data_IF_479675189703
#
_entry.id   IF_479675189703
#
_cell.length_a   1.000
_cell.length_b   1.000
_cell.length_c   1.000
_cell.angle_alpha   90.00
_cell.angle_beta   90.00
_cell.angle_gamma   90.00
#
_symmetry.space_group_name_H-M   'P 1'
#
loop_
_entity.id
_entity.type
_entity.pdbx_description
1 polymer ?
#
# COMPACT_ATOMS: atom_id res chain seq x y z
N UNK A 1 15.85 3.80 9.00
CA UNK A 1 15.42 2.66 8.53
C UNK A 1 16.55 1.94 8.46
N UNK A 2 16.13 0.33 9.10
CA UNK A 2 17.28 -0.66 9.33
C UNK A 2 16.57 -2.18 8.51
N UNK A 3 17.76 -2.98 7.66
CA UNK A 3 17.52 -4.13 7.07
C UNK A 3 17.15 -4.63 8.04
N UNK A 4 16.18 -5.96 8.14
CA UNK A 4 15.44 -6.83 8.70
C UNK A 4 16.21 -8.39 8.44
N UNK A 5 16.48 -9.01 8.61
CA UNK A 5 16.97 -10.05 8.12
C UNK A 5 16.03 -11.28 7.76
N UNK A 6 14.75 -11.15 8.01
CA UNK A 6 13.45 -11.54 7.95
C UNK A 6 12.90 -11.12 6.27
N UNK A 7 13.22 -10.44 5.80
CA UNK A 7 12.65 -9.61 4.52
C UNK A 7 13.34 -10.68 2.77
N UNK A 8 14.33 -11.39 3.51
CA UNK A 8 15.28 -12.49 2.64
C UNK A 8 15.12 -11.47 1.16
N UNK A 9 15.86 -10.50 1.61
CA UNK A 9 16.25 -9.06 0.65
C UNK A 9 17.26 -8.30 1.62
N UNK A 10 18.72 -8.23 0.82
CA UNK A 10 19.21 -6.86 1.14
C UNK A 10 18.51 -5.37 1.13
N UNK A 11 18.17 -4.42 2.40
CA UNK A 11 18.08 -3.12 2.46
C UNK A 11 16.61 -3.25 2.81
N UNK A 12 16.29 -2.03 3.05
CA UNK A 12 15.04 -2.16 4.46
C UNK A 12 13.97 -2.02 3.59
N UNK A 13 12.94 -2.38 4.59
CA UNK A 13 11.45 -2.93 4.77
C UNK A 13 11.24 -2.52 3.44
N UNK A 14 10.80 -1.60 3.66
CA UNK A 14 10.08 -0.57 2.77
C UNK A 14 11.49 0.05 1.67
N UNK A 15 11.67 -0.01 0.22
CA UNK A 15 12.60 0.71 -0.10
C UNK A 15 12.38 2.34 -0.50
N UNK A 16 11.15 2.68 -0.16
CA UNK A 16 10.69 3.71 -0.64
C UNK A 16 10.47 4.98 0.37
N UNK A 17 10.63 4.59 2.19
CA UNK A 17 10.47 5.84 3.08
C UNK A 17 12.13 6.42 2.46
N UNK A 18 13.25 6.07 2.89
CA UNK A 18 14.31 6.63 2.47
C UNK A 18 14.78 7.65 1.82
N UNK A 19 14.15 7.17 0.60
CA UNK A 19 13.83 7.75 -0.81
C UNK A 19 12.74 9.33 -0.84
N UNK A 20 11.95 8.87 -0.24
CA UNK A 20 10.53 9.46 0.17
C UNK A 20 11.06 10.61 0.96
N UNK A 21 11.32 10.21 2.07
CA UNK A 21 12.26 11.53 3.03
C UNK A 21 13.30 12.49 2.50
N UNK A 22 14.18 11.82 1.97
CA UNK A 22 15.38 12.98 0.90
C UNK A 22 14.33 13.56 0.33
N UNK A 23 13.41 13.19 -0.79
CA UNK A 23 13.15 13.60 -1.07
C UNK A 23 12.06 15.14 -1.03
N UNK A 24 11.36 15.12 0.33
CA UNK A 24 10.55 15.74 0.95
C UNK A 24 9.34 14.99 0.38
N UNK A 25 8.88 13.86 0.08
CA UNK A 25 7.63 13.48 -0.34
C UNK A 25 7.12 12.62 0.86
N UNK A 26 7.52 12.46 2.22
CA UNK A 26 6.69 11.78 2.78
C UNK A 26 6.28 13.00 4.00
N UNK A 27 5.11 12.46 4.41
CA UNK A 27 4.08 13.46 5.00
C UNK A 27 3.47 12.71 6.26
N UNK A 28 3.88 12.81 7.31
CA UNK A 28 3.03 12.15 8.70
C UNK A 28 1.70 13.36 9.35
N UNK A 29 0.45 12.67 9.54
CA UNK A 29 -0.30 13.55 10.13
C UNK A 29 -0.81 12.59 11.15
N UNK A 30 -1.94 13.12 11.26
CA UNK A 30 -2.55 12.37 12.94
C UNK A 30 -4.15 13.12 12.84
N UNK A 31 -5.00 11.93 12.94
CA UNK A 31 -6.07 12.71 12.70
C UNK A 31 -6.70 11.72 14.37
N UNK A 32 -7.61 12.79 14.63
CA UNK A 32 -8.40 11.70 16.07
C UNK A 32 -9.54 11.54 15.72
N UNK A 33 -9.75 10.44 16.15
CA UNK A 33 -10.89 8.78 15.26
C UNK A 33 -11.86 9.30 16.09
N UNK A 34 -13.06 9.02 15.96
CA UNK A 34 -14.25 9.20 17.43
C UNK A 34 -13.95 7.32 17.77
N UNK A 35 -14.19 7.43 19.07
CA UNK A 35 -13.68 6.07 19.47
C UNK A 35 -14.90 4.67 19.18
N UNK A 36 -15.95 5.43 18.67
CA UNK A 36 -17.09 4.75 18.52
C UNK A 36 -17.10 4.31 17.01
N UNK A 37 -16.25 4.85 16.42
CA UNK A 37 -16.14 4.74 15.20
C UNK A 37 -16.31 3.18 14.30
N UNK A 38 -17.40 2.96 13.66
CA UNK A 38 -17.93 1.59 12.72
C UNK A 38 -16.90 1.49 11.83
N UNK A 39 -17.11 0.19 10.48
CA UNK A 39 -16.36 -0.10 9.42
C UNK A 39 -16.83 0.72 8.31
N UNK A 40 -17.97 1.62 8.32
CA UNK A 40 -18.36 2.56 7.47
C UNK A 40 -17.24 3.37 7.52
N UNK A 41 -18.05 4.31 9.07
CA UNK A 41 -16.82 5.26 9.21
C UNK A 41 -16.00 5.25 9.06
N UNK A 42 -14.58 4.56 9.16
CA UNK A 42 -13.19 3.92 8.71
C UNK A 42 -12.64 4.09 7.69
N UNK A 43 -14.16 3.36 6.73
CA UNK A 43 -13.92 3.81 5.37
C UNK A 43 -14.47 4.90 4.70
N UNK A 44 -15.04 5.69 5.22
CA UNK A 44 -15.28 7.23 5.14
C UNK A 44 -14.09 7.90 5.26
N UNK A 45 -13.17 7.23 6.56
CA UNK A 45 -12.06 7.76 6.72
C UNK A 45 -10.81 7.40 5.71
N UNK A 46 -10.53 6.41 5.52
CA UNK A 46 -10.14 6.18 4.56
C UNK A 46 -10.06 6.85 2.86
N UNK A 47 -11.52 7.09 2.64
CA UNK A 47 -11.65 8.30 1.55
C UNK A 47 -11.43 9.23 1.92
N UNK A 48 -11.61 10.25 2.79
CA UNK A 48 -10.90 11.63 2.95
C UNK A 48 -9.60 11.15 3.14
N UNK A 49 -8.94 10.00 3.66
CA UNK A 49 -7.19 10.45 2.98
C UNK A 49 -6.95 10.07 1.84
N UNK A 50 -7.28 9.46 1.39
CA UNK A 50 -7.22 9.55 -0.44
C UNK A 50 -7.62 10.85 -1.30
N UNK A 51 -8.72 11.54 -1.01
CA UNK A 51 -8.88 13.18 -0.91
C UNK A 51 -7.71 14.28 -0.71
N UNK A 52 -6.76 13.93 0.65
CA UNK A 52 -6.18 14.52 1.21
C UNK A 52 -4.62 14.14 0.38
N UNK A 53 -4.72 13.33 0.02
CA UNK A 53 -3.63 12.63 -0.42
C UNK A 53 -3.19 12.95 -2.21
N UNK A 54 -4.40 13.14 -2.58
CA UNK A 54 -4.42 13.53 -4.05
C UNK A 54 -4.59 14.82 -4.40
N UNK A 55 -4.81 15.81 -3.53
CA UNK A 55 -5.08 17.02 -3.57
C UNK A 55 -3.60 17.96 -2.79
N UNK A 56 -2.57 17.03 -2.05
CA UNK A 56 -1.57 17.35 -1.14
C UNK A 56 -0.90 18.00 -2.17
N UNK A 57 -0.45 19.69 -2.06
CA UNK A 57 0.92 20.25 -2.84
C UNK A 57 2.19 19.07 -2.81
N UNK A 58 2.60 17.98 -2.84
CA UNK A 58 4.05 17.26 -2.80
C UNK A 58 5.07 18.55 -3.53
N UNK A 59 6.14 18.37 -3.00
CA UNK A 59 7.70 18.92 -2.70
C UNK A 59 7.91 18.14 -3.81
N UNK A 60 8.67 17.13 -3.88
CA UNK A 60 9.19 16.14 -4.80
C UNK A 60 8.42 15.95 -6.36
N UNK A 61 8.95 16.03 -7.01
CA UNK A 61 8.11 15.84 -8.43
C UNK A 61 8.08 14.17 -8.70
N UNK A 62 8.48 13.18 -8.26
CA UNK A 62 8.45 11.90 -8.43
C UNK A 62 7.45 11.33 -7.40
N UNK A 63 6.17 11.26 -8.13
CA UNK A 63 4.85 10.39 -7.76
C UNK A 63 4.89 9.52 -6.84
N UNK A 64 6.08 8.70 -7.55
CA UNK A 64 6.19 7.18 -6.48
C UNK A 64 6.90 7.61 -5.35
N UNK A 65 7.45 8.83 -4.79
CA UNK A 65 7.64 8.25 -3.81
C UNK A 65 6.76 9.77 -2.69
N UNK A 66 5.86 10.02 -3.31
CA UNK A 66 4.51 10.59 -2.41
C UNK A 66 4.06 9.58 -1.34
N UNK A 67 4.27 9.70 -0.39
CA UNK A 67 3.05 8.77 1.16
C UNK A 67 2.83 9.50 1.72
N UNK A 68 1.60 9.80 1.83
CA UNK A 68 0.92 10.16 3.18
C UNK A 68 1.14 8.80 4.69
N UNK A 69 1.61 9.17 5.82
CA UNK A 69 0.62 7.97 6.95
C UNK A 69 0.10 8.88 7.42
N UNK A 70 -1.06 8.36 7.78
CA UNK A 70 -2.30 8.95 9.21
C UNK A 70 -1.42 8.02 10.33
N UNK A 71 -1.58 8.71 11.32
CA UNK A 71 -1.46 8.21 12.65
C UNK A 71 -3.00 8.62 12.84
N UNK A 72 -3.88 7.44 13.87
CA UNK A 72 -5.09 7.55 14.00
C UNK A 72 -4.91 7.33 16.05
N UNK A 73 -5.51 8.92 16.33
CA UNK A 73 -5.86 8.68 17.44
C UNK A 73 -6.93 8.49 18.09
N UNK A 74 -7.08 8.02 19.63
CA UNK A 74 -8.15 8.07 20.09
C UNK A 74 -8.95 6.71 19.67
N UNK A 75 -8.60 6.14 18.75
CA UNK A 75 -9.29 4.70 18.19
C UNK A 75 -8.98 3.75 19.41
N UNK A 76 -9.63 2.86 20.08
CA UNK A 76 -9.50 1.77 20.92
C UNK A 76 -8.79 0.69 20.29
N UNK A 77 -8.10 0.01 21.44
CA UNK A 77 -7.50 -1.37 20.68
C UNK A 77 -8.28 -2.41 20.14
N UNK A 78 -9.79 -2.50 20.89
CA UNK A 78 -10.52 -3.13 20.28
C UNK A 78 -11.28 -2.83 19.09
N UNK A 79 -10.92 -1.48 18.69
CA UNK A 79 -11.66 -1.25 17.34
C UNK A 79 -10.19 -1.02 16.31
N UNK A 80 -9.15 -1.47 16.61
CA UNK A 80 -8.03 -1.70 15.77
C UNK A 80 -8.22 -2.67 14.71
N UNK A 81 -9.17 -3.83 14.42
CA UNK A 81 -9.51 -4.70 13.44
C UNK A 81 -10.28 -3.99 12.33
N UNK A 82 -10.98 -2.75 12.51
CA UNK A 82 -11.37 -1.99 11.76
C UNK A 82 -10.54 -1.82 10.15
N UNK A 83 -9.44 -1.40 10.62
CA UNK A 83 -7.89 -1.10 9.77
C UNK A 83 -8.38 -1.98 8.85
N UNK A 84 -8.23 -3.14 9.20
CA UNK A 84 -7.90 -4.42 8.04
C UNK A 84 -9.42 -4.38 7.16
N UNK A 85 -10.59 -4.43 8.24
CA UNK A 85 -11.98 -4.34 7.31
C UNK A 85 -11.86 -2.96 6.13
N UNK A 86 -11.78 -1.69 6.82
CA UNK A 86 -11.43 -0.63 5.65
C UNK A 86 -10.51 -0.56 4.80
N UNK A 87 -9.66 -1.20 5.35
CA UNK A 87 -8.80 -1.56 3.89
C UNK A 87 -8.92 -2.55 3.05
N UNK A 88 -9.89 -3.86 3.15
CA UNK A 88 -10.39 -4.88 2.42
C UNK A 88 -11.52 -4.25 1.13
N UNK A 89 -12.45 -3.14 2.28
CA UNK A 89 -13.36 -3.04 1.70
C UNK A 89 -13.04 -1.72 0.77
N UNK A 90 -11.91 -0.57 0.98
CA UNK A 90 -11.58 0.32 0.29
C UNK A 90 -10.75 -0.17 -1.03
N UNK A 91 -9.95 -1.45 -0.85
CA UNK A 91 -9.15 -1.59 -2.26
C UNK A 91 -9.37 -1.65 -3.01
N UNK A 92 -10.89 -1.87 -3.94
CA UNK A 92 -10.66 -1.92 -5.06
C UNK A 92 -11.34 -0.50 -5.81
N UNK A 93 -11.91 0.15 -5.15
CA UNK A 93 -12.17 1.83 -5.39
C UNK A 93 -10.60 2.43 -5.46
N UNK A 94 -9.38 2.47 -4.31
CA UNK A 94 -8.24 2.80 -4.44
C UNK A 94 -7.52 2.21 -5.22
N UNK A 95 -7.30 0.75 -5.41
CA UNK A 95 -6.69 0.19 -6.81
C UNK A 95 -6.93 1.10 -7.86
N UNK A 96 -8.63 1.24 -8.25
CA UNK A 96 -8.80 1.82 -9.74
C UNK A 96 -8.04 3.02 -10.06
N UNK A 97 -8.25 3.93 -8.76
CA UNK A 97 -7.35 5.26 -8.70
C UNK A 97 -6.34 5.15 -8.60
N UNK A 98 -5.45 4.15 -8.82
CA UNK A 98 -3.41 4.19 -8.63
C UNK A 98 -3.00 4.40 -7.21
N UNK A 99 -4.02 4.11 -6.08
CA UNK A 99 -3.57 4.39 -5.23
C UNK A 99 -3.02 2.60 -4.21
N UNK A 100 -2.47 2.95 -3.73
CA UNK A 100 -2.81 1.66 -3.08
C UNK A 100 -2.63 1.85 -0.84
N UNK A 101 -2.98 1.29 -0.21
CA UNK A 101 -2.82 1.47 1.08
C UNK A 101 -2.43 0.09 1.95
N UNK A 102 -1.68 0.63 3.02
CA UNK A 102 -1.63 -0.27 4.08
C UNK A 102 -2.13 0.47 5.16
N UNK A 103 -1.84 -1.07 5.93
CA UNK A 103 -2.90 -0.77 7.20
C UNK A 103 -1.90 -1.47 9.17
N UNK A 104 -1.53 -0.48 9.58
CA UNK A 104 -0.75 -1.19 10.77
C UNK A 104 -1.19 -0.91 12.32
N UNK A 105 -1.13 -2.35 12.89
CA UNK A 105 -1.43 -2.06 14.32
C UNK A 105 -0.86 -3.28 15.44
N UNK A 106 -0.92 -3.04 16.53
CA UNK A 106 -0.29 -4.10 17.27
C UNK A 106 -0.52 -5.73 16.94
N UNK A 107 -1.84 -6.11 16.21
CA UNK A 107 -1.99 -7.52 15.84
C UNK A 107 -2.17 -7.55 14.33
N UNK A 108 -1.30 -7.06 13.49
CA UNK A 108 -1.85 -7.02 12.24
C UNK A 108 -1.12 -8.39 11.64
N UNK A 109 -2.15 -8.91 11.08
CA UNK A 109 -1.61 -10.45 10.04
C UNK A 109 -0.87 -10.11 8.94
N UNK A 110 -1.11 -9.01 8.51
CA UNK A 110 -0.24 -8.64 6.85
C UNK A 110 1.12 -9.54 7.05
N UNK A 111 1.81 -10.26 5.90
CA UNK A 111 2.46 -10.70 6.00
C UNK A 111 3.36 -9.93 4.41
N UNK A 112 4.49 -10.28 4.82
CA UNK A 112 5.31 -9.55 3.87
C UNK A 112 5.14 -10.91 2.84
N UNK A 113 5.40 -9.99 1.11
CA UNK A 113 5.21 -10.77 0.11
C UNK A 113 6.60 -11.78 -0.17
N UNK A 114 7.77 -11.33 0.41
CA UNK A 114 9.02 -12.22 0.09
C UNK A 114 9.08 -13.44 1.39
N UNK A 115 8.52 -12.99 2.62
CA UNK A 115 8.31 -13.77 3.41
C UNK A 115 6.61 -13.96 4.46
N UNK A 116 6.14 -15.06 3.87
CA UNK A 116 5.30 -15.03 4.75
C UNK A 116 5.17 -14.91 6.51
N UNK A 117 6.34 -16.18 6.82
CA UNK A 117 6.40 -15.63 8.07
C UNK A 117 6.69 -14.00 9.30
N UNK A 118 6.56 -13.22 8.59
CA UNK A 118 7.15 -11.95 8.76
C UNK A 118 6.05 -10.91 8.65
N UNK A 119 5.39 -10.60 9.60
CA UNK A 119 4.50 -9.72 9.66
C UNK A 119 5.16 -8.24 9.49
N UNK A 120 5.07 -7.60 8.53
CA UNK A 120 5.73 -6.69 8.03
C UNK A 120 4.97 -5.62 8.49
N UNK A 121 3.44 -5.60 9.17
CA UNK A 121 2.74 -4.22 9.36
C UNK A 121 2.55 -3.98 10.80
N UNK A 122 2.92 -5.05 11.26
CA UNK A 122 3.08 -4.98 13.14
C UNK A 122 3.50 -3.46 13.59
N UNK A 123 2.68 -2.60 14.71
CA UNK A 123 3.17 -1.61 15.32
C UNK A 123 2.33 -1.02 16.23
N UNK A 124 2.97 -0.06 17.19
CA UNK A 124 2.64 0.14 18.11
C UNK A 124 1.25 0.87 18.77
N UNK A 125 0.90 1.52 17.21
CA UNK A 125 -0.01 2.69 17.49
C UNK A 125 -0.56 2.38 15.88
N UNK A 126 -2.30 2.44 15.87
CA UNK A 126 -2.69 2.11 14.90
C UNK A 126 -2.54 3.32 13.60
N UNK A 127 -2.22 2.46 12.92
CA UNK A 127 -1.97 4.17 11.45
C UNK A 127 -2.14 3.33 10.16
N UNK A 128 -2.85 4.23 9.34
CA UNK A 128 -2.55 3.73 7.66
C UNK A 128 -1.40 4.60 6.64
N UNK A 129 -1.31 3.96 5.45
CA UNK A 129 -0.12 4.05 5.01
C UNK A 129 -0.77 4.46 3.82
N UNK A 130 -0.55 5.28 2.51
CA UNK A 130 -1.06 5.58 1.66
C UNK A 130 0.31 6.19 0.05
N UNK A 131 0.25 5.59 -1.04
CA UNK A 131 0.87 6.12 -1.66
C UNK A 131 0.42 5.86 -3.26
N UNK A 132 1.11 6.53 -4.16
CA UNK A 132 1.06 6.08 -5.68
C UNK A 132 0.96 4.64 -5.69
N UNK A 133 0.75 3.71 -6.66
CA UNK A 133 0.55 2.52 -6.93
C UNK A 133 1.89 2.08 -7.97
N UNK A 134 3.22 1.35 -7.67
CA UNK A 134 4.23 1.48 -7.86
C UNK A 134 4.31 -0.26 -8.39
N UNK A 135 5.69 -0.01 -9.46
CA UNK A 135 5.73 -1.19 -10.13
C UNK A 135 5.94 -2.97 -9.90
N UNK A 136 6.44 -2.79 -8.20
CA UNK A 136 5.96 -3.71 -7.51
C UNK A 136 4.82 -4.67 -7.23
N UNK A 137 3.91 -3.72 -7.31
CA UNK A 137 2.75 -3.82 -6.94
C UNK A 137 2.04 -5.04 -7.12
N UNK A 138 2.14 -5.43 -8.67
CA UNK A 138 1.99 -6.61 -9.77
C UNK A 138 2.00 -7.67 -8.08
N UNK A 139 2.78 -8.02 -7.39
CA UNK A 139 2.79 -8.76 -6.32
C UNK A 139 1.04 -9.00 -5.50
N UNK A 140 0.66 -7.68 -5.25
CA UNK A 140 -0.82 -7.56 -4.77
C UNK A 140 -1.89 -7.52 -5.22
N UNK A 141 -1.83 -7.26 -6.55
CA UNK A 141 -3.15 -7.13 -7.29
C UNK A 141 -3.24 -8.33 -8.58
N UNK A 142 -2.45 -9.25 -8.80
CA UNK A 142 -3.02 -10.64 -9.28
C UNK A 142 -3.66 -11.42 -9.54
N UNK A 143 -4.39 -11.14 -7.59
CA UNK A 143 -5.49 -11.94 -7.10
C UNK A 143 -6.68 -11.83 -7.72
N UNK A 144 -7.21 -10.71 -8.51
CA UNK A 144 -8.44 -10.18 -8.63
C UNK A 144 -8.46 -9.55 -10.11
N UNK A 145 -9.49 -9.47 -11.25
CA UNK A 145 -9.05 -9.41 -12.43
C UNK A 145 -9.37 -7.91 -12.67
N UNK A 146 -9.67 -7.30 -11.68
CA UNK A 146 -10.13 -5.19 -11.55
C UNK A 146 -9.18 -5.13 -11.78
N UNK A 147 -8.59 -5.60 -10.13
CA UNK A 147 -7.30 -5.04 -9.39
C UNK A 147 -6.06 -5.09 -10.71
N UNK A 148 -5.59 -6.35 -11.09
CA UNK A 148 -4.65 -6.49 -12.22
C UNK A 148 -5.13 -5.64 -13.56
N UNK A 149 -6.20 -6.08 -13.93
CA UNK A 149 -6.91 -5.04 -15.19
C UNK A 149 -5.89 -3.31 -14.73
N UNK A 150 -6.15 -2.84 -13.87
CA UNK A 150 -5.80 -1.70 -13.00
C UNK A 150 -3.84 -0.88 -13.10
N UNK A 151 -3.60 -2.60 -12.35
CA UNK A 151 -1.65 -2.64 -12.74
C UNK A 151 -1.69 -2.81 -13.95
N UNK A 152 -2.64 -3.62 -14.86
CA UNK A 152 -1.87 -3.28 -16.09
C UNK A 152 -1.89 -2.20 -17.42
N UNK A 153 -2.82 -1.65 -17.14
CA UNK A 153 -3.16 -0.50 -17.69
C UNK A 153 -1.66 0.63 -17.87
N UNK A 154 -1.77 1.08 -16.44
CA UNK A 154 -0.02 1.53 -16.20
C UNK A 154 1.12 0.89 -16.12
N UNK A 155 1.33 -0.59 -15.87
CA UNK A 155 2.44 -0.58 -16.23
C UNK A 155 2.90 -2.45 -17.16
N UNK A 156 1.82 -2.64 -17.81
CA UNK A 156 1.74 -4.00 -18.74
C UNK A 156 2.83 -3.70 -19.90
N UNK A 157 3.40 -2.57 -20.10
CA UNK A 157 3.88 -2.59 -21.48
C UNK A 157 5.50 -2.02 -20.98
N UNK A 158 5.45 -2.08 -19.78
CA UNK A 158 6.91 -1.86 -18.77
C UNK A 158 7.42 -3.65 -18.95
N UNK A 159 6.47 -4.70 -18.75
CA UNK A 159 7.05 -5.93 -18.74
C UNK A 159 6.80 -6.27 -20.29
N UNK A 160 6.79 -5.89 -21.19
CA UNK A 160 6.10 -6.63 -22.74
C UNK A 160 7.89 -5.86 -22.84
N UNK A 161 8.36 -4.89 -22.52
CA UNK A 161 9.15 -4.36 -22.86
C UNK A 161 10.87 -5.23 -22.57
N UNK A 162 10.29 -6.37 -21.51
CA UNK A 162 11.69 -7.15 -20.86
C UNK A 162 12.40 -6.43 -20.09
N UNK A 163 12.05 -5.50 -19.72
CA UNK A 163 12.91 -4.28 -18.69
C UNK A 163 13.00 -5.09 -17.09
N UNK A 164 12.40 -5.56 -16.68
CA UNK A 164 11.93 -6.16 -15.21
C UNK A 164 13.20 -6.53 -14.66
N UNK A 165 13.36 -5.62 -13.55
CA UNK A 165 14.63 -5.77 -12.74
C UNK A 165 15.06 -7.16 -11.83
N UNK A 166 13.53 -7.45 -11.59
CA UNK A 166 13.35 -8.39 -10.86
C UNK A 166 12.35 -9.37 -11.21
N UNK A 167 12.84 -10.63 -11.34
CA UNK A 167 12.11 -11.63 -12.00
C UNK A 167 10.95 -12.11 -11.17
N UNK A 168 10.73 -12.16 -10.03
CA UNK A 168 9.61 -12.03 -9.07
C UNK A 168 8.03 -11.13 -9.73
N UNK A 169 8.76 -9.88 -10.18
CA UNK A 169 7.37 -8.88 -10.83
C UNK A 169 7.00 -9.90 -11.95
N UNK A 170 8.02 -9.98 -12.79
CA UNK A 170 7.63 -10.65 -14.40
C UNK A 170 7.23 -11.57 -14.77
N UNK A 171 7.26 -12.34 -12.99
CA UNK A 171 6.78 -13.88 -12.87
C UNK A 171 5.26 -13.67 -12.42
N UNK A 172 5.31 -12.61 -11.38
CA UNK A 172 3.45 -12.36 -10.71
C UNK A 172 3.09 -11.83 -11.77
N UNK A 173 3.36 -10.99 -13.10
CA UNK A 173 2.70 -10.39 -13.98
C UNK A 173 2.45 -11.57 -14.75
N UNK A 174 3.27 -12.49 -15.52
CA UNK A 174 2.60 -13.36 -16.24
C UNK A 174 1.51 -14.17 -16.05
N UNK A 175 1.72 -14.46 -14.52
CA UNK A 175 1.02 -15.58 -13.70
C UNK A 175 -0.78 -15.04 -13.78
N UNK A 176 -0.62 -13.76 -13.60
CA UNK A 176 -1.89 -12.85 -13.83
C UNK A 176 -2.94 -12.30 -14.90
N UNK A 177 -1.87 -12.15 -15.71
CA UNK A 177 -2.00 -12.26 -17.63
C UNK A 177 -2.19 -13.50 -18.13
N UNK A 178 -2.08 -14.89 -17.93
CA UNK A 178 -2.51 -15.89 -18.09
C UNK A 178 -3.36 -16.20 -17.35
N UNK A 179 -3.89 -15.87 -16.29
CA UNK A 179 -5.45 -16.30 -15.80
C UNK A 179 -6.64 -14.86 -16.08
N UNK A 180 -6.24 -13.68 -16.13
CA UNK A 180 -7.05 -12.84 -16.22
C UNK A 180 -6.72 -11.97 -18.01
N UNK A 181 -6.41 -11.84 -18.56
CA UNK A 181 -5.37 -11.35 -19.80
C UNK A 181 -7.01 -11.75 -20.54
N UNK A 182 -7.05 -10.63 -20.93
CA UNK A 182 -8.60 -10.19 -21.92
C UNK A 182 -7.30 -10.60 -23.78
N UNK A 183 -7.72 -11.67 -23.90
CA UNK A 183 -7.26 -12.16 -25.64
C UNK A 183 -6.84 -10.81 -26.55
#
# INVERSE_FOLDING_TARGET
>A
MRPHERINREGAVCPFVESSMKAQSFRIEEWRVDPDIDAEGMVGLVRRMAEAFETTRWEGRNRVLHTLVLVLTGLPEESHRLLDEAHALAKPELVGRGLMLAQFHPDCDERAARNPEFEVSRSPVPMLAMRWMAFHDVLFLGSDPEWFAAYEERYGGRHERGSVADPMFAEAFAEARDKWGTT
#
